data_IF_057223443010
#
_entry.id   IF_057223443010
#
_cell.length_a   1.000
_cell.length_b   1.000
_cell.length_c   1.000
_cell.angle_alpha   90.00
_cell.angle_beta   90.00
_cell.angle_gamma   90.00
#
_symmetry.space_group_name_H-M   'P 1'
#
loop_
_entity.id
_entity.type
_entity.pdbx_description
1 polymer ?
#
# COMPACT_ATOMS: atom_id res chain seq x y z
N UNK A 1 -31.26 -2.05 -21.23
CA UNK A 1 -29.65 -1.94 -21.05
C UNK A 1 -28.73 -3.10 -21.72
N UNK A 2 -28.66 -3.73 -22.76
CA UNK A 2 -28.43 -4.87 -23.00
C UNK A 2 -27.21 -5.19 -23.37
N UNK A 3 -26.35 -6.60 -22.95
CA UNK A 3 -25.05 -6.40 -23.48
C UNK A 3 -24.44 -6.81 -24.50
N UNK A 4 -25.56 -7.01 -25.51
CA UNK A 4 -25.32 -7.61 -26.92
C UNK A 4 -23.96 -7.01 -27.89
N UNK A 5 -23.76 -6.12 -27.76
CA UNK A 5 -22.79 -5.50 -28.53
C UNK A 5 -21.54 -5.63 -27.74
N UNK A 6 -20.87 -6.55 -28.69
CA UNK A 6 -18.75 -5.95 -28.65
C UNK A 6 -18.56 -4.75 -28.86
N UNK A 7 -18.52 -4.03 -29.19
CA UNK A 7 -18.62 -2.79 -29.54
C UNK A 7 -18.66 -1.84 -28.45
N UNK A 8 -19.61 -2.15 -27.91
CA UNK A 8 -20.22 -1.34 -26.52
C UNK A 8 -19.07 -1.69 -25.35
N UNK A 9 -18.84 -3.18 -25.66
CA UNK A 9 -18.25 -3.50 -24.20
C UNK A 9 -16.95 -3.22 -23.87
N UNK A 10 -16.45 -2.93 -25.63
CA UNK A 10 -14.90 -2.80 -25.80
C UNK A 10 -15.11 -1.51 -25.44
N UNK A 11 -16.08 -0.48 -25.84
CA UNK A 11 -16.00 1.40 -25.47
C UNK A 11 -16.07 0.95 -23.63
N UNK A 12 -16.40 0.25 -23.09
CA UNK A 12 -16.79 0.50 -21.80
C UNK A 12 -15.18 0.05 -21.30
N UNK A 13 -14.87 -1.12 -21.45
CA UNK A 13 -13.39 -1.54 -21.43
C UNK A 13 -12.22 -0.67 -21.06
N UNK A 14 -11.99 -0.01 -22.25
CA UNK A 14 -11.30 1.43 -23.26
C UNK A 14 -11.58 2.35 -21.46
N UNK A 15 -12.89 2.98 -21.68
CA UNK A 15 -12.79 3.82 -21.01
C UNK A 15 -12.63 3.86 -19.21
N UNK A 16 -13.07 2.07 -18.89
CA UNK A 16 -12.25 1.91 -17.44
C UNK A 16 -10.76 1.57 -17.60
N UNK A 17 -10.40 1.32 -18.25
CA UNK A 17 -8.87 1.43 -18.73
C UNK A 17 -8.21 2.66 -18.20
N UNK A 18 -8.66 3.69 -18.78
CA UNK A 18 -8.14 5.39 -19.24
C UNK A 18 -8.44 5.79 -17.94
N UNK A 19 -9.50 5.67 -17.00
CA UNK A 19 -10.24 5.97 -16.19
C UNK A 19 -9.00 5.85 -14.66
N UNK A 20 -8.69 4.27 -14.73
CA UNK A 20 -7.79 3.46 -14.04
C UNK A 20 -5.94 4.18 -14.40
N UNK A 21 -5.66 3.97 -15.77
CA UNK A 21 -4.37 4.56 -15.87
C UNK A 21 -4.24 6.23 -15.20
N UNK A 22 -5.42 7.00 -15.81
CA UNK A 22 -5.53 8.27 -14.82
C UNK A 22 -5.29 8.33 -13.06
N UNK A 23 -6.11 7.65 -12.38
CA UNK A 23 -6.43 7.19 -11.24
C UNK A 23 -4.63 6.39 -10.41
N UNK A 24 -4.47 6.02 -11.27
CA UNK A 24 -2.84 5.49 -11.28
C UNK A 24 -1.60 6.78 -10.96
N UNK A 25 -2.15 7.75 -12.23
CA UNK A 25 -1.03 8.41 -12.36
C UNK A 25 -1.12 9.52 -11.19
N UNK A 26 -2.23 9.98 -10.92
CA UNK A 26 -2.55 10.83 -9.64
C UNK A 26 -2.19 10.35 -8.73
N UNK A 27 -1.99 8.67 -8.10
CA UNK A 27 -1.98 8.21 -6.77
C UNK A 27 -0.13 8.56 -7.09
N UNK A 28 0.30 8.06 -8.02
CA UNK A 28 1.84 8.21 -8.45
C UNK A 28 2.49 9.35 -8.15
N UNK A 29 1.59 10.68 -8.52
CA UNK A 29 2.62 11.99 -8.48
C UNK A 29 2.62 12.02 -6.79
N UNK A 30 1.68 11.43 -5.98
CA UNK A 30 2.20 11.49 -4.46
C UNK A 30 2.25 9.91 -3.83
N UNK A 31 3.85 9.58 -4.58
CA UNK A 31 4.74 9.00 -3.92
C UNK A 31 5.70 9.38 -3.61
N UNK A 32 6.15 8.48 -1.59
CA UNK A 32 7.09 8.90 -0.77
C UNK A 32 7.94 7.78 -0.50
N UNK A 33 9.29 8.46 -0.48
CA UNK A 33 10.21 7.59 -0.03
C UNK A 33 10.18 7.15 1.52
N UNK A 34 10.76 6.08 1.92
CA UNK A 34 11.05 5.69 3.67
C UNK A 34 11.51 6.81 4.77
N UNK A 35 11.80 7.90 4.45
CA UNK A 35 12.26 8.89 5.35
C UNK A 35 10.99 9.54 4.86
N UNK A 36 10.04 9.63 4.28
CA UNK A 36 8.67 10.36 3.70
C UNK A 36 8.75 11.71 3.39
N UNK A 37 9.88 11.67 2.26
CA UNK A 37 10.07 12.74 1.20
C UNK A 37 9.41 12.30 -0.26
N UNK A 38 8.65 13.26 -0.36
CA UNK A 38 8.00 13.21 -2.11
C UNK A 38 9.44 12.50 -3.04
N UNK A 39 8.97 11.58 -3.79
CA UNK A 39 10.05 10.75 -4.18
C UNK A 39 9.61 11.68 -6.31
N UNK A 40 8.54 12.07 -5.88
CA UNK A 40 7.81 12.78 -7.55
C UNK A 40 7.53 14.90 -7.11
N UNK A 41 8.98 15.22 -7.24
CA UNK A 41 9.01 16.47 -7.36
C UNK A 41 9.80 16.73 -8.84
N UNK A 42 9.30 17.59 -9.81
CA UNK A 42 9.94 17.20 -11.45
C UNK A 42 9.52 16.42 -11.91
N UNK A 43 8.57 16.12 -12.47
CA UNK A 43 8.85 15.23 -13.83
C UNK A 43 7.23 15.82 -14.71
N UNK A 44 6.19 16.86 -14.38
CA UNK A 44 5.03 16.80 -14.98
C UNK A 44 4.72 16.93 -16.55
N UNK A 45 5.96 16.30 -16.95
CA UNK A 45 6.19 16.20 -18.54
C UNK A 45 6.99 15.48 -19.05
N UNK A 46 7.35 14.11 -18.31
CA UNK A 46 7.76 13.10 -18.86
C UNK A 46 7.32 11.66 -19.32
N UNK A 47 6.66 11.81 -20.29
CA UNK A 47 6.60 10.46 -21.76
C UNK A 47 6.09 9.58 -20.97
N UNK A 48 5.21 8.47 -21.64
CA UNK A 48 4.80 7.17 -21.60
C UNK A 48 5.75 6.45 -21.36
N UNK A 49 6.94 6.86 -22.01
CA UNK A 49 8.28 6.46 -21.70
C UNK A 49 9.08 5.51 -20.58
N UNK A 50 8.60 6.81 -19.03
CA UNK A 50 9.06 6.77 -18.18
C UNK A 50 7.78 5.70 -17.23
N UNK A 51 6.45 5.94 -17.78
CA UNK A 51 5.32 4.86 -17.06
C UNK A 51 6.15 3.40 -17.38
N UNK A 52 6.30 3.25 -18.32
CA UNK A 52 6.84 1.75 -19.02
C UNK A 52 8.28 1.50 -17.97
N UNK A 53 8.99 2.02 -18.00
CA UNK A 53 10.49 2.21 -16.80
C UNK A 53 9.76 2.14 -16.01
N UNK A 54 8.88 2.52 -15.22
CA UNK A 54 8.17 1.98 -13.52
C UNK A 54 7.69 0.45 -13.44
N UNK A 55 6.62 0.45 -14.91
CA UNK A 55 5.93 -0.43 -14.84
C UNK A 55 6.91 -2.29 -14.85
N UNK A 56 7.97 -1.55 -15.51
CA UNK A 56 9.21 -2.68 -15.50
C UNK A 56 10.28 -2.77 -14.63
N UNK A 57 10.73 -1.80 -13.63
CA UNK A 57 11.43 -1.36 -13.19
C UNK A 57 11.08 -1.29 -11.41
N UNK A 58 9.57 -1.55 -11.59
CA UNK A 58 9.12 -1.59 -10.10
C UNK A 58 8.19 -3.03 -9.60
N UNK A 59 8.37 -3.78 -8.59
CA UNK A 59 7.57 -4.63 -8.12
C UNK A 59 6.66 -4.63 -6.85
N UNK A 60 5.55 -5.30 -7.03
CA UNK A 60 4.51 -4.95 -5.70
C UNK A 60 5.37 -5.79 -4.63
N UNK A 61 5.37 -4.74 -3.05
CA UNK A 61 5.95 -5.37 -1.73
C UNK A 61 4.54 -4.87 -0.54
N UNK A 62 5.14 -5.52 0.77
CA UNK A 62 4.37 -4.76 1.41
C UNK A 62 4.10 -3.27 1.55
N UNK A 63 2.52 -2.84 1.67
CA UNK A 63 2.44 -1.72 1.64
C UNK A 63 3.39 -0.35 0.71
N UNK A 64 3.31 -0.98 -0.51
CA UNK A 64 4.37 0.23 -1.55
C UNK A 64 4.94 -0.87 -2.68
N UNK A 65 5.62 -0.30 -3.11
CA UNK A 65 6.65 -1.06 -4.28
C UNK A 65 8.21 -0.89 -4.01
N UNK A 66 9.03 -1.83 -4.93
CA UNK A 66 10.27 -2.19 -4.75
C UNK A 66 10.91 -1.49 -6.10
N UNK A 67 12.28 -0.84 -6.17
CA UNK A 67 12.82 -0.66 -7.42
C UNK A 67 14.17 -1.11 -7.25
N UNK A 68 13.91 -2.06 -6.33
CA UNK A 68 15.89 -3.07 -6.62
C UNK A 68 15.64 -4.14 -7.30
N UNK A 69 17.14 -3.60 -8.52
CA UNK A 69 16.70 -4.38 -9.26
C UNK A 69 16.61 -5.79 -9.11
N UNK A 70 17.55 -6.46 -8.65
CA UNK A 70 17.62 -7.74 -8.43
C UNK A 70 15.89 -8.36 -7.76
N UNK A 71 15.63 -7.84 -6.81
CA UNK A 71 14.54 -7.98 -6.42
C UNK A 71 13.43 -8.36 -7.25
N UNK A 72 13.00 -6.36 -7.99
CA UNK A 72 12.28 -6.78 -9.27
C UNK A 72 12.82 -7.95 -10.29
N UNK A 73 13.81 -8.10 -10.80
CA UNK A 73 13.99 -9.52 -10.92
C UNK A 73 13.22 -10.27 -10.54
N UNK A 74 13.35 -10.88 -9.49
CA UNK A 74 13.02 -11.76 -8.54
C UNK A 74 11.85 -12.05 -8.18
N UNK A 75 10.48 -11.16 -9.28
CA UNK A 75 9.10 -10.66 -8.71
C UNK A 75 8.68 -10.49 -7.40
N UNK A 76 10.01 -9.88 -6.25
CA UNK A 76 10.08 -9.60 -5.54
C UNK A 76 10.11 -10.58 -3.57
N UNK A 77 10.36 -11.82 -4.31
CA UNK A 77 10.99 -13.20 -3.22
C UNK A 77 11.67 -12.96 -2.84
N UNK A 78 13.10 -12.67 -3.38
CA UNK A 78 14.39 -12.26 -2.99
C UNK A 78 15.11 -11.49 -1.84
N UNK A 79 14.37 -10.54 -1.64
CA UNK A 79 14.52 -9.69 -0.64
C UNK A 79 14.90 -10.07 0.52
N UNK A 80 16.17 -10.00 1.65
CA UNK A 80 16.32 -10.32 2.40
C UNK A 80 16.12 -9.98 3.82
N UNK A 81 15.54 -8.73 3.72
CA UNK A 81 14.31 -8.20 4.86
C UNK A 81 13.30 -8.08 4.36
N UNK A 82 12.56 -8.94 3.73
CA UNK A 82 11.05 -9.06 3.30
C UNK A 82 10.43 -8.82 4.98
N UNK A 83 9.16 -7.59 4.29
CA UNK A 83 8.36 -7.28 5.22
C UNK A 83 8.36 -6.25 6.39
N UNK A 84 9.89 -5.86 5.91
CA UNK A 84 10.47 -4.74 6.53
C UNK A 84 10.95 -4.19 5.48
N UNK A 85 9.97 -3.78 4.64
CA UNK A 85 10.41 -2.79 3.87
C UNK A 85 10.52 -1.13 3.79
N UNK A 86 10.01 -0.42 4.68
CA UNK A 86 10.14 0.70 5.35
C UNK A 86 11.31 0.89 5.98
N UNK A 87 11.94 -0.06 5.95
CA UNK A 87 13.41 -0.17 6.25
C UNK A 87 14.77 0.35 4.90
N UNK A 88 13.89 0.10 4.02
CA UNK A 88 14.66 -0.10 2.82
C UNK A 88 15.06 1.28 1.91
N UNK A 89 15.75 1.85 1.19
CA UNK A 89 15.81 3.03 0.46
C UNK A 89 15.37 2.76 -0.89
N UNK A 90 14.97 1.40 -1.53
CA UNK A 90 14.18 1.12 -2.75
C UNK A 90 12.86 1.19 -2.09
N UNK A 91 12.42 1.32 -0.96
CA UNK A 91 10.91 1.58 -0.75
C UNK A 91 10.49 2.49 -1.47
N UNK A 92 8.87 2.21 -1.92
CA UNK A 92 8.61 3.20 -2.16
C UNK A 92 6.66 3.18 -1.79
N UNK A 93 6.16 4.27 -1.17
CA UNK A 93 4.42 4.09 -1.06
C UNK A 93 4.12 5.41 -1.87
N UNK A 94 2.93 5.07 -1.97
CA UNK A 94 1.92 6.20 -2.25
C UNK A 94 0.56 6.06 -1.46
N UNK A 95 -0.15 7.40 -1.60
CA UNK A 95 -1.80 7.67 -0.55
C UNK A 95 -2.48 6.63 -1.00
N UNK A 96 -2.93 5.46 -1.77
CA UNK A 96 -3.22 4.40 -1.34
C UNK A 96 -2.94 3.78 -0.02
N UNK A 97 -1.67 3.47 0.12
CA UNK A 97 -1.17 2.59 1.03
C UNK A 97 -1.77 3.28 2.48
N UNK A 98 -1.98 4.01 2.64
CA UNK A 98 -2.38 4.89 3.72
C UNK A 98 -2.77 4.24 5.08
N UNK A 99 -4.07 3.57 4.49
CA UNK A 99 -5.37 2.58 5.21
C UNK A 99 -4.50 1.50 6.16
N UNK A 100 -3.35 0.98 5.02
CA UNK A 100 -2.66 -0.11 5.63
C UNK A 100 -1.64 -0.16 6.19
N UNK A 101 -1.18 1.01 5.95
CA UNK A 101 0.24 1.65 6.81
C UNK A 101 0.11 2.09 8.19
N UNK A 102 -1.11 2.24 8.46
CA UNK A 102 -2.35 2.97 10.17
C UNK A 102 -2.86 1.19 10.47
N UNK A 103 -3.36 0.62 9.49
CA UNK A 103 -3.61 -1.11 10.13
C UNK A 103 -1.77 -1.77 10.73
N UNK A 104 -1.20 -1.67 9.37
CA UNK A 104 -0.03 -1.99 10.21
C UNK A 104 0.81 -1.45 11.50
N UNK A 105 0.66 -0.32 11.95
CA UNK A 105 1.21 0.34 12.94
C UNK A 105 0.34 -0.13 14.13
N UNK A 106 -1.46 -0.31 13.87
CA UNK A 106 -2.02 -1.09 15.08
C UNK A 106 -1.46 -2.32 15.49
N UNK A 107 -1.45 -3.09 14.09
CA UNK A 107 -0.73 -4.35 14.64
C UNK A 107 0.48 -4.32 15.27
N UNK A 108 1.44 -3.60 14.88
CA UNK A 108 2.86 -3.49 15.79
C UNK A 108 2.39 -2.92 17.31
N UNK A 109 1.66 -2.16 17.31
CA UNK A 109 1.75 -1.40 18.79
C UNK A 109 0.77 -2.71 19.77
N UNK A 110 -0.46 -3.31 18.98
CA UNK A 110 -0.97 -4.48 19.35
C UNK A 110 -0.07 -6.11 19.62
N UNK A 111 0.94 -5.86 18.95
CA UNK A 111 1.72 -7.18 18.83
C UNK A 111 2.62 -6.96 20.00
N UNK A 112 3.00 -5.80 20.12
CA UNK A 112 4.05 -5.57 21.55
C UNK A 112 3.17 -5.93 23.00
N UNK A 113 2.06 -4.97 22.41
CA UNK A 113 0.72 -5.19 24.66
C UNK A 113 0.91 -6.55 24.46
N UNK A 114 0.59 -7.64 23.80
CA UNK A 114 0.67 -9.19 23.72
C UNK A 114 1.78 -9.68 24.28
N UNK A 115 2.89 -9.55 23.20
CA UNK A 115 4.00 -9.31 24.14
C UNK A 115 4.16 -9.62 25.38
N UNK A 116 4.20 -8.07 25.65
CA UNK A 116 4.46 -7.76 27.28
C UNK A 116 3.62 -8.48 28.36
N UNK A 117 2.44 -8.92 28.25
CA UNK A 117 1.47 -10.02 28.90
C UNK A 117 2.09 -11.22 28.90
N UNK A 118 2.77 -11.80 27.64
CA UNK A 118 2.35 -13.12 27.57
C UNK A 118 3.21 -13.46 28.69
N UNK A 119 2.93 -14.82 29.63
CA UNK A 119 3.62 -15.05 30.31
C UNK A 119 4.23 -16.40 30.49
N UNK A 120 3.62 -17.45 29.54
CA UNK A 120 4.23 -18.80 28.94
C UNK A 120 5.37 -18.91 28.33
N UNK A 121 6.00 -17.76 27.40
CA UNK A 121 7.20 -17.24 26.79
C UNK A 121 8.15 -17.29 27.44
N UNK A 122 9.44 -18.13 27.49
CA UNK A 122 10.78 -17.72 27.01
C UNK A 122 11.25 -15.74 26.88
N UNK A 123 12.12 -15.37 28.10
CA UNK A 123 12.69 -14.12 27.90
C UNK A 123 12.87 -13.71 26.52
N UNK A 124 14.13 -14.97 26.17
CA UNK A 124 14.77 -14.71 24.55
C UNK A 124 13.68 -14.61 23.64
N UNK A 125 12.53 -15.63 23.49
CA UNK A 125 11.63 -15.47 22.25
C UNK A 125 10.88 -14.22 22.04
N UNK A 126 10.82 -14.02 23.37
CA UNK A 126 9.64 -12.42 23.71
C UNK A 126 10.56 -11.42 22.82
N UNK A 127 11.79 -11.16 23.14
CA UNK A 127 12.83 -10.26 22.55
C UNK A 127 12.88 -10.07 20.65
N UNK A 128 12.80 -11.49 20.07
CA UNK A 128 13.42 -11.92 19.17
C UNK A 128 11.96 -11.49 18.60
N UNK A 129 10.97 -11.75 19.34
CA UNK A 129 9.65 -11.50 18.28
C UNK A 129 9.23 -9.93 18.89
N UNK A 130 9.58 -9.18 19.62
CA UNK A 130 9.86 -7.74 20.01
C UNK A 130 9.07 -6.81 18.68
N UNK A 131 8.26 -6.26 18.21
CA UNK A 131 8.64 -5.38 17.40
C UNK A 131 9.44 -4.16 17.79
N UNK A 132 10.36 -3.49 17.17
CA UNK A 132 11.54 -2.60 17.16
C UNK A 132 10.87 -1.47 17.38
N UNK A 133 11.43 -0.53 18.28
CA UNK A 133 10.57 0.60 18.58
C UNK A 133 11.16 2.26 17.14
N UNK A 134 12.48 0.94 16.48
CA UNK A 134 12.84 1.92 15.53
C UNK A 134 11.65 1.56 14.31
N UNK A 135 11.20 0.91 13.65
CA UNK A 135 10.11 0.29 12.89
C UNK A 135 8.62 1.22 13.26
N UNK A 136 8.62 0.88 14.67
CA UNK A 136 6.80 2.04 14.47
C UNK A 136 7.47 3.46 14.45
N UNK A 137 8.44 3.86 15.03
CA UNK A 137 8.96 5.08 14.72
C UNK A 137 9.25 5.70 13.17
N UNK A 138 9.34 4.84 12.02
CA UNK A 138 9.53 4.62 11.04
C UNK A 138 7.94 5.10 10.54
N UNK A 139 7.16 3.98 10.69
CA UNK A 139 5.69 4.32 10.04
C UNK A 139 5.04 5.25 10.72
N UNK A 140 5.12 5.82 11.84
CA UNK A 140 4.31 6.49 12.18
C UNK A 140 5.12 7.94 11.52
N UNK A 141 5.87 8.09 11.67
CA UNK A 141 6.87 9.26 10.71
C UNK A 141 6.04 9.18 9.35
N UNK A 142 6.28 8.54 9.23
CA UNK A 142 5.46 7.75 7.20
C UNK A 142 4.10 8.62 6.76
N UNK A 143 3.29 7.62 8.24
CA UNK A 143 2.16 8.37 8.13
C UNK A 143 1.56 9.50 8.27
N UNK A 144 2.37 9.81 9.00
CA UNK A 144 2.28 11.79 9.53
C UNK A 144 2.23 12.31 8.41
N UNK A 145 3.56 12.17 7.58
CA UNK A 145 4.08 13.13 6.54
C UNK A 145 2.98 12.76 5.18
N UNK A 146 2.64 11.27 4.72
CA UNK A 146 1.61 11.41 4.14
C UNK A 146 0.09 12.52 4.33
N UNK A 147 -0.17 12.11 6.03
CA UNK A 147 -1.33 12.77 5.95
C UNK A 147 -0.72 14.49 5.86
N UNK A 148 0.39 15.23 6.43
CA UNK A 148 0.67 16.47 6.14
C UNK A 148 0.69 17.04 4.88
N UNK A 149 0.96 15.88 3.91
CA UNK A 149 1.06 16.80 2.54
C UNK A 149 -0.55 16.67 2.06
N UNK A 150 -1.09 15.43 2.64
CA UNK A 150 -2.72 15.64 2.06
C UNK A 150 -3.76 16.40 2.56
N UNK A 151 -3.08 17.21 3.79
CA UNK A 151 -3.73 18.43 4.37
C UNK A 151 -3.62 19.59 3.71
N UNK A 152 -2.03 19.61 3.04
CA UNK A 152 -2.03 20.53 2.25
C UNK A 152 -2.25 20.98 0.98
N UNK A 153 -3.28 19.73 0.74
CA UNK A 153 -4.24 19.90 -0.71
C UNK A 153 -5.19 20.72 -0.85
N UNK A 154 -5.73 21.35 -2.22
CA UNK A 154 -7.01 22.30 -1.53
C UNK A 154 -8.57 21.30 -1.72
N UNK A 155 -9.52 21.62 -1.18
CA UNK A 155 -10.88 20.84 -1.10
C UNK A 155 -10.91 19.68 -2.30
N UNK A 156 -10.56 20.43 -3.70
CA UNK A 156 -10.51 20.08 -5.39
C UNK A 156 -9.70 18.67 -5.58
N UNK A 157 -8.51 19.38 -5.32
CA UNK A 157 -7.51 18.07 -5.09
C UNK A 157 -7.38 17.11 -4.23
N UNK A 158 -8.01 17.37 -3.12
CA UNK A 158 -8.34 16.45 -2.28
C UNK A 158 -9.71 15.37 -2.89
N UNK A 159 -10.73 15.93 -2.72
CA UNK A 159 -11.26 14.94 -3.90
C UNK A 159 -10.93 14.11 -4.69
N UNK A 160 -10.40 14.40 -5.75
CA UNK A 160 -9.98 13.96 -7.06
C UNK A 160 -8.82 12.69 -6.70
N UNK A 161 -7.82 13.00 -5.52
CA UNK A 161 -7.45 12.37 -4.88
C UNK A 161 -7.81 11.24 -4.31
N UNK A 162 -9.19 11.33 -3.16
CA UNK A 162 -9.87 10.32 -2.57
C UNK A 162 -10.66 9.09 -3.87
N UNK A 163 -10.82 9.93 -4.65
CA UNK A 163 -11.74 9.17 -5.92
C UNK A 163 -10.86 8.51 -6.51
N UNK A 164 -9.37 8.94 -6.72
CA UNK A 164 -8.38 8.13 -7.50
C UNK A 164 -7.24 6.80 -6.44
N UNK A 165 -7.91 6.79 -5.26
CA UNK A 165 -7.37 6.15 -4.02
C UNK A 165 -8.63 4.99 -4.37
N UNK A 166 -9.71 5.46 -4.33
CA UNK A 166 -10.68 4.61 -4.55
C UNK A 166 -10.98 3.53 -5.82
N UNK A 167 -10.28 4.40 -6.72
CA UNK A 167 -10.06 3.46 -7.93
C UNK A 167 -8.92 2.62 -8.08
N UNK A 168 -8.52 3.00 -7.69
CA UNK A 168 -6.81 2.08 -7.46
C UNK A 168 -6.90 0.96 -6.02
N UNK A 169 -7.77 1.24 -5.46
CA UNK A 169 -7.80 0.30 -4.30
C UNK A 169 -9.09 -1.09 -4.80
N UNK A 170 -9.97 -0.54 -5.50
CA UNK A 170 -11.04 -1.37 -5.86
C UNK A 170 -10.74 -2.70 -6.96
N UNK A 171 -9.64 -2.21 -7.58
CA UNK A 171 -8.17 -3.27 -8.21
C UNK A 171 -7.60 -3.76 -7.98
N UNK A 172 -6.66 -3.79 -6.64
CA UNK A 172 -6.00 -3.92 -5.79
C UNK A 172 -6.17 -5.48 -5.09
N UNK A 173 -5.78 -6.66 -6.07
CA UNK A 173 -6.20 -7.62 -5.76
C UNK A 173 -4.92 -8.50 -5.69
N UNK A 174 -4.20 -8.02 -4.38
CA UNK A 174 -2.78 -8.09 -3.89
C UNK A 174 -2.47 -8.95 -2.77
N UNK A 175 -2.69 -10.24 -2.90
CA UNK A 175 -2.00 -11.06 -1.44
C UNK A 175 -1.15 -11.12 -1.69
N UNK A 176 -0.09 -10.42 -1.42
CA UNK A 176 1.79 -10.61 -1.26
C UNK A 176 2.24 -11.25 -0.27
N UNK A 177 1.52 -12.60 0.15
CA UNK A 177 1.59 -13.48 1.56
C UNK A 177 1.80 -12.14 2.68
N UNK A 178 1.26 -11.54 2.91
CA UNK A 178 1.54 -10.60 3.89
C UNK A 178 1.06 -11.77 5.39
N UNK A 179 1.39 -11.78 6.56
CA UNK A 179 1.21 -12.55 7.91
C UNK A 179 -0.15 -11.80 7.74
N UNK A 180 -1.70 -12.85 7.56
CA UNK A 180 -2.82 -12.25 7.73
C UNK A 180 -3.24 -11.22 8.64
N UNK A 181 -3.63 -10.24 8.13
CA UNK A 181 -4.29 -9.18 9.32
C UNK A 181 -5.63 -10.16 9.48
N UNK A 182 -5.89 -10.19 10.33
CA UNK A 182 -7.41 -10.76 11.20
C UNK A 182 -8.20 -10.11 10.67
N UNK A 183 -8.60 -9.71 9.41
CA UNK A 183 -10.20 -9.18 9.45
C UNK A 183 -11.50 -10.20 10.68
N UNK A 184 -11.98 -8.88 11.17
CA UNK A 184 -12.77 -9.69 12.00
C UNK A 184 -13.95 -10.33 11.07
N UNK A 185 -14.32 -11.21 10.80
CA UNK A 185 -14.92 -12.02 10.01
C UNK A 185 -16.19 -11.42 10.37
N UNK A 186 -16.99 -10.99 9.73
CA UNK A 186 -18.44 -10.76 9.99
C UNK A 186 -19.38 -11.74 10.94
N UNK A 187 -19.86 -11.39 12.25
CA UNK A 187 -20.11 -12.30 12.66
C UNK A 187 -22.10 -12.89 12.13
N UNK A 188 -21.68 -13.99 11.17
CA UNK A 188 -22.63 -14.50 10.56
C UNK A 188 -22.84 -15.67 11.18
N UNK A 189 -23.80 -15.51 12.53
CA UNK A 189 -25.15 -15.89 13.11
C UNK A 189 -25.99 -15.96 12.17
N UNK A 190 -26.61 -16.71 11.69
CA UNK A 190 -28.13 -16.90 11.50
C UNK A 190 -28.94 -17.57 12.35
N UNK A 191 -29.41 -16.64 13.39
CA UNK A 191 -30.65 -17.24 14.28
C UNK A 191 -31.34 -18.69 14.02
N UNK A 192 -31.06 -19.31 14.54
CA UNK A 192 -31.75 -20.91 14.35
C UNK A 192 -32.88 -20.67 14.69
N UNK A 193 -34.65 -20.91 13.94
CA UNK A 193 -35.36 -20.34 14.16
C UNK A 193 -36.24 -21.63 15.14
N UNK A 194 -36.58 -21.16 16.19
CA UNK A 194 -37.71 -22.14 17.24
C UNK A 194 -38.01 -23.38 16.71
#
# INVERSE_FOLDING_TARGET
MDHQSMDVTKGYYRVGEQRRRNAVDKVAAMQFDRHGNQAWRQAKALLDTEHTRRAIGEVAVPFGTCNEPSNVQAGGDHCPIRFRCVGCDHFRTDVSYLPELQAYLDDLLRNRERLAAMTEADAWAKAEAMPSDEEITRVRRLIRRVKEDLDGLSPEERDQIDQAVTAVRKNRAVHLGMPRIRQPLPDIRPERPA
#
